data_IF_677349695114
#
_entry.id   IF_677349695114
#
_cell.length_a   1.000
_cell.length_b   1.000
_cell.length_c   1.000
_cell.angle_alpha   90.00
_cell.angle_beta   90.00
_cell.angle_gamma   90.00
#
_symmetry.space_group_name_H-M   'P 1'
#
loop_
_entity.id
_entity.type
_entity.pdbx_description
1 polymer ?
#
# COMPACT_ATOMS: atom_id res chain seq x y z
N UNK A 1 3.50 -52.64 -22.83
CA UNK A 1 3.72 -52.07 -21.63
C UNK A 1 4.67 -50.71 -21.80
N UNK A 2 4.41 -50.00 -21.24
CA UNK A 2 4.69 -48.62 -21.46
C UNK A 2 6.42 -48.63 -21.08
N UNK A 3 7.14 -48.06 -22.23
CA UNK A 3 8.78 -47.91 -22.34
C UNK A 3 9.13 -46.71 -21.78
N UNK A 4 10.19 -46.76 -20.89
CA UNK A 4 11.06 -45.25 -20.87
C UNK A 4 10.81 -44.37 -22.17
N UNK A 5 10.74 -44.44 -22.71
CA UNK A 5 10.67 -43.96 -24.21
C UNK A 5 9.08 -42.60 -24.06
N UNK A 6 8.26 -43.30 -23.26
CA UNK A 6 6.62 -42.91 -23.37
C UNK A 6 7.14 -42.46 -21.76
N UNK A 7 7.66 -42.94 -20.61
CA UNK A 7 8.11 -41.66 -19.58
C UNK A 7 8.36 -40.57 -19.86
N UNK A 8 9.47 -40.71 -20.73
CA UNK A 8 10.13 -38.95 -21.11
C UNK A 8 9.05 -37.92 -21.90
N UNK A 9 8.41 -38.85 -22.76
CA UNK A 9 7.98 -37.80 -23.52
C UNK A 9 6.50 -36.98 -23.01
N UNK A 10 6.40 -37.97 -21.34
CA UNK A 10 5.43 -37.15 -20.62
C UNK A 10 5.94 -36.73 -19.95
N UNK A 11 6.88 -36.56 -19.25
CA UNK A 11 7.63 -35.65 -18.04
C UNK A 11 8.26 -34.62 -19.37
N UNK A 12 8.55 -34.60 -20.56
CA UNK A 12 8.53 -33.31 -20.96
C UNK A 12 7.22 -32.36 -21.64
N UNK A 13 6.12 -32.89 -21.58
CA UNK A 13 4.68 -32.19 -22.15
C UNK A 13 4.29 -32.13 -20.32
N UNK A 14 4.69 -32.55 -19.73
CA UNK A 14 4.34 -31.77 -18.73
C UNK A 14 5.18 -30.76 -17.80
N UNK A 15 6.46 -31.06 -18.11
CA UNK A 15 7.33 -29.23 -17.68
C UNK A 15 7.22 -28.26 -18.99
N UNK A 16 7.12 -28.56 -20.22
CA UNK A 16 6.37 -27.55 -20.93
C UNK A 16 4.83 -26.94 -20.66
N UNK A 17 4.07 -27.49 -20.34
CA UNK A 17 2.66 -27.27 -19.40
C UNK A 17 2.52 -26.71 -18.34
N UNK A 18 3.60 -27.04 -17.36
CA UNK A 18 3.84 -26.30 -16.33
C UNK A 18 4.56 -24.86 -16.58
N UNK A 19 5.66 -24.99 -17.37
CA UNK A 19 6.42 -23.60 -17.92
C UNK A 19 5.30 -22.68 -18.35
N UNK A 20 4.59 -22.92 -19.10
CA UNK A 20 3.22 -22.03 -20.01
C UNK A 20 2.17 -21.84 -19.34
N UNK A 21 1.79 -22.46 -17.88
CA UNK A 21 0.73 -22.00 -17.18
C UNK A 21 1.33 -20.93 -15.90
N UNK A 22 3.12 -21.48 -15.80
CA UNK A 22 3.57 -20.49 -14.63
C UNK A 22 4.47 -19.47 -14.82
N UNK A 23 4.77 -19.35 -16.36
CA UNK A 23 5.87 -18.57 -16.63
C UNK A 23 5.72 -16.72 -16.26
N UNK A 24 3.89 -16.51 -15.86
CA UNK A 24 3.75 -14.88 -15.82
C UNK A 24 3.76 -14.46 -14.06
N UNK A 25 3.59 -16.26 -13.42
CA UNK A 25 3.79 -16.06 -11.59
C UNK A 25 4.66 -15.44 -11.59
N UNK A 26 4.91 -14.58 -10.90
CA UNK A 26 5.94 -13.83 -9.49
C UNK A 26 6.53 -14.95 -9.22
N UNK A 27 7.95 -15.06 -8.77
CA UNK A 27 8.34 -15.95 -7.96
C UNK A 27 8.25 -15.30 -6.14
N UNK A 28 8.47 -16.33 -5.27
CA UNK A 28 7.97 -16.03 -4.06
C UNK A 28 8.70 -14.88 -3.61
N UNK A 29 9.69 -14.55 -3.95
CA UNK A 29 10.59 -13.43 -3.41
C UNK A 29 10.34 -12.34 -4.46
N UNK A 30 9.90 -12.51 -5.33
CA UNK A 30 9.16 -11.12 -5.96
C UNK A 30 7.94 -10.33 -5.83
N UNK A 31 7.15 -12.08 -5.16
CA UNK A 31 6.06 -11.47 -4.42
C UNK A 31 6.02 -10.63 -2.96
N UNK A 32 6.95 -10.92 -1.81
CA UNK A 32 7.01 -10.96 -1.14
C UNK A 32 7.69 -9.73 -0.97
N UNK A 33 8.66 -9.12 -1.76
CA UNK A 33 9.57 -7.93 -1.74
C UNK A 33 8.21 -6.98 -2.44
N UNK A 34 7.74 -7.63 -3.63
CA UNK A 34 6.70 -6.13 -3.94
C UNK A 34 5.86 -5.92 -2.75
N UNK A 35 4.92 -7.02 -2.03
CA UNK A 35 4.13 -6.66 -1.15
C UNK A 35 4.34 -6.28 0.32
N UNK A 36 5.86 -6.27 0.51
CA UNK A 36 6.70 -5.55 1.82
C UNK A 36 6.75 -3.81 1.30
N UNK A 37 6.74 -3.78 0.26
CA UNK A 37 7.06 -2.39 -0.56
C UNK A 37 5.85 -1.64 -0.12
N UNK A 38 4.86 -2.11 -0.90
CA UNK A 38 3.20 -1.67 -0.46
C UNK A 38 3.02 -1.91 0.60
N UNK A 39 2.75 -2.37 1.73
CA UNK A 39 2.74 -2.06 3.12
C UNK A 39 3.45 -0.87 3.73
N UNK A 40 4.85 -1.01 3.11
CA UNK A 40 5.55 0.16 3.55
C UNK A 40 4.66 1.57 3.37
N UNK A 41 4.63 1.91 1.81
CA UNK A 41 4.03 2.57 1.85
C UNK A 41 2.93 2.92 2.60
N UNK A 42 1.91 1.92 2.72
CA UNK A 42 0.89 1.86 3.30
C UNK A 42 1.09 2.35 4.81
N UNK A 43 2.02 1.99 5.52
CA UNK A 43 2.44 2.41 6.62
C UNK A 43 2.48 4.27 7.10
N UNK A 44 3.69 4.61 5.74
CA UNK A 44 3.56 5.67 5.88
C UNK A 44 2.44 6.66 5.35
N UNK A 45 1.58 6.62 4.39
CA UNK A 45 0.70 7.14 4.78
C UNK A 45 -0.25 7.18 6.01
N UNK A 46 -0.75 5.92 6.42
CA UNK A 46 -1.41 6.20 7.89
C UNK A 46 -0.56 7.24 8.98
N UNK A 47 0.33 7.40 8.74
CA UNK A 47 1.31 8.24 9.91
C UNK A 47 1.19 9.63 9.47
N UNK A 48 1.36 10.18 8.09
CA UNK A 48 0.91 11.32 7.22
C UNK A 48 -0.17 11.34 8.01
N UNK A 49 -1.84 11.06 7.44
CA UNK A 49 -2.91 11.15 7.87
C UNK A 49 -3.05 11.08 9.54
N UNK A 50 -2.67 10.80 10.21
CA UNK A 50 -2.42 10.72 11.85
C UNK A 50 -2.17 11.72 12.13
N UNK A 51 -0.79 12.60 11.32
CA UNK A 51 -0.52 13.39 11.74
C UNK A 51 -1.18 15.34 11.53
N UNK A 52 -2.14 14.73 10.03
CA UNK A 52 -3.00 15.44 9.83
C UNK A 52 -4.15 15.89 10.39
N UNK A 53 -4.30 14.92 10.91
CA UNK A 53 -5.51 14.39 11.81
C UNK A 53 -5.34 15.25 12.77
N UNK A 54 -4.44 14.77 13.82
CA UNK A 54 -3.70 16.08 14.94
C UNK A 54 -3.54 17.32 14.45
N UNK A 55 -3.33 18.10 13.47
CA UNK A 55 -2.86 19.62 13.26
C UNK A 55 -4.22 19.85 12.86
N UNK A 56 -5.38 19.46 12.08
CA UNK A 56 -6.71 19.67 11.96
C UNK A 56 -6.94 20.02 13.47
N UNK A 57 -7.25 19.38 14.30
CA UNK A 57 -7.57 19.55 15.71
C UNK A 57 -7.17 20.65 16.38
N UNK A 58 -5.39 21.07 16.41
CA UNK A 58 -5.08 22.18 16.80
C UNK A 58 -5.33 23.42 15.82
N UNK A 59 -5.46 23.79 14.68
CA UNK A 59 -6.13 24.42 13.83
C UNK A 59 -7.72 24.48 14.05
N UNK A 60 -8.33 24.02 14.60
CA UNK A 60 -9.86 23.90 14.46
C UNK A 60 -9.65 24.71 15.99
N UNK A 61 -8.78 24.30 17.27
CA UNK A 61 -8.59 25.17 18.74
C UNK A 61 -8.45 26.70 18.63
N UNK A 62 -7.00 26.68 17.36
CA UNK A 62 -6.46 27.78 17.34
C UNK A 62 -7.73 28.86 16.96
N UNK A 63 -8.88 28.72 15.69
CA UNK A 63 -9.20 29.26 15.31
C UNK A 63 -10.31 29.61 16.41
N UNK A 64 -10.74 28.49 17.06
CA UNK A 64 -12.06 29.09 17.74
C UNK A 64 -11.56 29.81 19.12
N UNK A 65 -10.17 30.10 19.64
CA UNK A 65 -9.15 30.63 20.59
C UNK A 65 -9.17 32.25 19.76
N UNK A 66 -8.83 32.46 18.58
CA UNK A 66 -8.92 33.20 17.82
C UNK A 66 -10.36 34.42 17.91
N UNK A 67 -11.49 33.32 17.61
CA UNK A 67 -12.59 34.40 17.36
C UNK A 67 -12.88 35.04 18.74
N UNK A 68 -12.63 34.44 19.70
CA UNK A 68 -12.88 34.57 20.94
C UNK A 68 -11.70 35.88 21.77
N UNK A 69 -10.78 35.93 21.31
CA UNK A 69 -9.86 37.43 20.91
C UNK A 69 -10.76 38.33 20.30
N UNK A 70 -10.70 37.95 19.30
CA UNK A 70 -11.50 38.91 18.29
C UNK A 70 -12.93 39.36 18.62
N UNK A 71 -13.39 38.74 19.09
CA UNK A 71 -14.79 39.46 19.51
C UNK A 71 -14.34 40.39 21.11
N UNK A 72 -13.52 39.55 22.03
CA UNK A 72 -13.31 40.50 23.02
C UNK A 72 -12.73 41.87 22.69
N UNK A 73 -11.37 42.05 21.75
CA UNK A 73 -10.99 43.34 21.66
C UNK A 73 -11.75 44.00 20.38
N UNK A 74 -12.61 43.87 20.17
CA UNK A 74 -13.54 44.34 18.70
C UNK A 74 -13.21 44.28 16.95
N UNK A 75 -11.88 43.44 17.17
CA UNK A 75 -11.20 43.25 16.04
C UNK A 75 -12.22 42.74 15.00
N UNK A 76 -12.03 42.63 13.65
CA UNK A 76 -12.63 42.43 12.36
C UNK A 76 -11.82 41.32 12.11
N UNK A 77 -12.11 39.70 11.75
CA UNK A 77 -11.41 38.49 11.11
C UNK A 77 -10.26 39.31 9.89
N UNK A 78 -9.41 39.24 9.85
CA UNK A 78 -8.63 38.89 9.18
C UNK A 78 -8.74 37.67 7.27
N UNK A 79 -9.40 37.80 6.67
CA UNK A 79 -9.45 36.82 5.81
C UNK A 79 -8.08 36.25 5.52
#
# INVERSE_FOLDING_TARGET
MLTQKDLDEVEKIVDERIEDKTRNLPTKDEFFGKMDEVMGELKLIREETSVLSGLHEKVNDHEERIEKIEKKLRIQPSI
#
